data_IF_573052901544
#
_entry.id   IF_573052901544
#
_cell.length_a   1.000
_cell.length_b   1.000
_cell.length_c   1.000
_cell.angle_alpha   90.00
_cell.angle_beta   90.00
_cell.angle_gamma   90.00
#
_symmetry.space_group_name_H-M   'P 1'
#
loop_
_entity.id
_entity.type
_entity.pdbx_description
1 polymer ?
#
# COMPACT_ATOMS: atom_id res chain seq x y z
N UNK A 1 -25.42 -8.16 15.04
CA UNK A 1 -24.37 -9.04 14.34
C UNK A 1 -24.00 -8.08 13.16
N UNK A 2 -23.00 -7.25 13.04
CA UNK A 2 -23.07 -5.88 12.04
C UNK A 2 -22.63 -6.78 10.80
N UNK A 3 -23.21 -6.30 9.39
CA UNK A 3 -22.31 -7.48 8.21
C UNK A 3 -21.30 -6.35 7.76
N UNK A 4 -20.67 -7.59 7.70
CA UNK A 4 -19.24 -6.97 6.70
C UNK A 4 -19.53 -5.81 5.65
N UNK A 5 -19.19 -4.56 6.16
CA UNK A 5 -19.13 -3.66 5.11
C UNK A 5 -18.16 -3.62 4.25
N UNK A 6 -18.20 -4.26 3.37
CA UNK A 6 -17.15 -4.37 2.13
C UNK A 6 -17.10 -2.92 1.42
N UNK A 7 -16.08 -2.00 1.81
CA UNK A 7 -15.85 -0.32 1.41
C UNK A 7 -15.38 -0.77 0.07
N UNK A 8 -15.30 0.02 -1.07
CA UNK A 8 -14.30 0.30 -2.09
C UNK A 8 -13.88 0.97 -1.61
N UNK A 9 -12.60 0.13 -2.14
CA UNK A 9 -10.80 0.60 -1.82
C UNK A 9 -10.09 1.24 -3.21
N UNK A 10 -8.99 1.77 -3.10
CA UNK A 10 -8.44 2.67 -4.01
C UNK A 10 -7.71 1.43 -5.18
N UNK A 11 -7.92 0.25 -4.74
CA UNK A 11 -7.06 -0.93 -5.65
C UNK A 11 -7.64 -0.95 -7.06
N UNK A 12 -9.08 -0.37 -7.79
CA UNK A 12 -9.81 -0.82 -8.65
C UNK A 12 -10.08 0.39 -9.34
N UNK A 13 -9.99 2.00 -8.92
CA UNK A 13 -10.05 2.84 -9.73
C UNK A 13 -8.39 3.27 -9.83
N UNK A 14 -7.55 3.24 -9.20
CA UNK A 14 -5.99 2.77 -9.65
C UNK A 14 -5.55 2.04 -10.96
N UNK A 15 -6.05 0.68 -10.37
CA UNK A 15 -5.70 0.28 -11.69
C UNK A 15 -6.18 0.15 -12.81
N UNK A 16 -7.64 0.84 -13.01
CA UNK A 16 -7.73 1.14 -13.98
C UNK A 16 -7.36 2.61 -15.05
N UNK A 17 -7.08 3.68 -14.03
CA UNK A 17 -6.25 4.59 -14.44
C UNK A 17 -4.97 4.43 -15.10
N UNK A 18 -4.55 3.55 -14.40
CA UNK A 18 -3.08 3.02 -14.83
C UNK A 18 -3.08 2.36 -16.15
N UNK A 19 -4.18 1.70 -15.89
CA UNK A 19 -5.11 0.78 -17.62
C UNK A 19 -4.75 1.98 -18.79
N UNK A 20 -6.08 3.20 -18.49
CA UNK A 20 -6.21 4.38 -19.39
C UNK A 20 -4.53 5.06 -19.50
N UNK A 21 -3.96 5.46 -18.65
CA UNK A 21 -2.63 6.43 -18.86
C UNK A 21 -1.43 5.74 -19.82
N UNK A 22 -1.59 3.88 -19.27
CA UNK A 22 -0.62 3.27 -20.08
C UNK A 22 -1.10 1.91 -20.41
N UNK A 23 -1.57 1.83 -21.76
CA UNK A 23 -2.62 0.62 -22.17
C UNK A 23 -1.92 -0.84 -22.42
N UNK A 24 -0.21 -0.76 -22.54
CA UNK A 24 0.65 -1.69 -22.67
C UNK A 24 0.67 -2.76 -21.38
N UNK A 25 0.35 -2.14 -20.41
CA UNK A 25 0.25 -2.90 -19.49
C UNK A 25 -0.94 -4.60 -19.64
N UNK A 26 -1.72 -4.25 -20.42
CA UNK A 26 -2.77 -5.23 -20.81
C UNK A 26 -3.73 -5.47 -19.39
N UNK A 27 -3.34 -6.80 -18.59
CA UNK A 27 -4.37 -6.88 -17.97
C UNK A 27 -3.08 -6.41 -16.32
N UNK A 28 -4.05 -5.88 -15.37
CA UNK A 28 -3.58 -5.59 -14.03
C UNK A 28 -4.91 -6.51 -13.36
N UNK A 29 -3.75 -7.69 -12.42
CA UNK A 29 -4.13 -8.20 -11.49
C UNK A 29 -4.14 -7.57 -10.03
N UNK A 30 -4.84 -7.45 -9.06
CA UNK A 30 -4.88 -7.33 -7.99
C UNK A 30 -5.10 -8.66 -6.21
N UNK A 31 -4.05 -8.32 -5.99
CA UNK A 31 -4.19 -9.21 -4.95
C UNK A 31 -4.04 -8.86 -3.42
N UNK A 32 -5.22 -8.34 -2.92
CA UNK A 32 -5.90 -7.63 -1.74
C UNK A 32 -5.53 -8.70 -0.58
N UNK A 33 -4.56 -8.40 -0.08
CA UNK A 33 -3.90 -9.33 1.58
C UNK A 33 -4.23 -8.00 2.89
N UNK A 34 -4.70 -6.53 2.66
CA UNK A 34 -5.26 -5.86 3.46
C UNK A 34 -6.17 -6.61 5.09
N UNK A 35 -5.61 -5.78 5.94
CA UNK A 35 -6.19 -6.74 7.38
C UNK A 35 -6.39 -5.65 8.11
N UNK A 36 -8.07 -4.96 8.35
CA UNK A 36 -8.51 -3.77 9.00
C UNK A 36 -7.43 -4.26 10.42
N UNK A 37 -7.60 -2.89 11.15
CA UNK A 37 -7.15 -2.61 12.38
C UNK A 37 -5.72 -3.69 12.76
N UNK A 38 -5.28 -3.87 11.73
CA UNK A 38 -3.82 -4.54 11.75
C UNK A 38 -2.80 -3.83 12.12
N UNK A 39 -1.97 -3.75 13.06
CA UNK A 39 -0.67 -3.26 13.52
C UNK A 39 0.07 -3.23 12.67
N UNK A 40 1.36 -3.00 12.63
CA UNK A 40 2.89 -3.04 11.94
C UNK A 40 3.55 -4.19 12.26
N UNK A 41 3.18 -4.55 13.29
CA UNK A 41 3.74 -5.44 14.24
C UNK A 41 3.59 -7.20 13.76
N UNK A 42 2.02 -7.14 12.68
CA UNK A 42 1.79 -8.12 12.49
C UNK A 42 2.29 -8.30 10.97
N UNK A 43 2.46 -7.24 11.02
CA UNK A 43 3.55 -7.38 9.15
C UNK A 43 5.00 -7.18 9.12
N UNK A 44 5.57 -7.23 10.65
CA UNK A 44 6.82 -8.30 10.13
C UNK A 44 6.99 -9.87 9.89
N UNK A 45 8.35 -10.32 9.37
CA UNK A 45 8.37 -11.41 9.07
C UNK A 45 8.57 -12.39 9.88
N UNK A 46 7.91 -13.34 9.59
CA UNK A 46 6.94 -14.45 10.54
C UNK A 46 5.71 -14.35 10.69
N UNK A 47 5.24 -13.37 11.10
CA UNK A 47 3.63 -12.67 11.53
C UNK A 47 2.57 -13.18 10.22
N UNK A 48 1.39 -13.95 10.71
CA UNK A 48 0.42 -13.95 10.43
C UNK A 48 -0.06 -13.27 9.02
N UNK A 49 -0.11 -12.22 9.16
CA UNK A 49 -0.60 -11.06 8.32
C UNK A 49 0.58 -11.07 7.03
N UNK A 50 2.01 -11.11 7.35
CA UNK A 50 2.47 -10.99 6.92
C UNK A 50 2.91 -12.04 6.09
N UNK A 51 2.62 -13.31 6.71
CA UNK A 51 2.71 -14.96 5.77
C UNK A 51 1.81 -14.71 4.74
N UNK A 52 0.41 -15.11 5.00
CA UNK A 52 -0.44 -14.76 4.50
C UNK A 52 -0.14 -13.80 2.83
N UNK A 53 0.15 -12.59 3.20
CA UNK A 53 0.55 -11.65 1.80
C UNK A 53 1.33 -12.22 1.23
N UNK A 54 1.98 -13.13 1.69
CA UNK A 54 3.19 -13.57 1.01
C UNK A 54 3.16 -14.67 0.52
N UNK A 55 2.31 -15.50 0.83
CA UNK A 55 1.91 -16.71 0.30
C UNK A 55 0.87 -16.37 -1.13
N UNK A 56 -0.19 -15.53 -0.92
CA UNK A 56 -0.77 -14.68 -2.06
C UNK A 56 -0.11 -13.75 -3.25
N UNK A 57 0.88 -13.44 -2.95
CA UNK A 57 2.00 -13.41 -3.62
C UNK A 57 2.53 -13.90 -4.57
N UNK A 58 2.89 -15.21 -3.66
CA UNK A 58 3.54 -16.06 -4.73
C UNK A 58 2.63 -17.15 -5.36
N UNK A 59 1.37 -17.06 -4.89
CA UNK A 59 -0.04 -17.54 -5.96
C UNK A 59 -0.08 -16.92 -6.84
N UNK A 60 0.08 -15.63 -6.69
CA UNK A 60 -0.76 -14.76 -8.33
C UNK A 60 0.88 -14.61 -9.00
N UNK A 61 1.71 -15.33 -9.00
CA UNK A 61 3.07 -15.61 -9.85
C UNK A 61 3.26 -16.91 -10.71
N UNK A 62 1.81 -17.78 -10.04
CA UNK A 62 2.45 -19.03 -10.71
C UNK A 62 1.95 -19.53 -12.05
N UNK A 63 1.44 -18.16 -12.52
CA UNK A 63 0.95 -18.67 -13.67
C UNK A 63 1.41 -17.76 -14.75
N UNK A 64 3.05 -17.28 -14.17
CA UNK A 64 3.75 -16.32 -15.19
C UNK A 64 3.16 -14.72 -15.15
N UNK A 65 2.52 -14.24 -14.34
CA UNK A 65 2.18 -13.19 -13.50
C UNK A 65 3.67 -12.29 -12.92
N UNK A 66 3.65 -11.28 -12.60
CA UNK A 66 4.69 -10.36 -12.34
C UNK A 66 3.69 -9.42 -11.85
N UNK A 67 4.56 -9.15 -10.77
CA UNK A 67 4.70 -8.04 -9.28
C UNK A 67 4.81 -7.06 -9.59
N UNK A 68 4.26 -5.81 -10.08
CA UNK A 68 4.99 -4.85 -10.47
C UNK A 68 5.37 -3.65 -9.54
N UNK A 69 4.46 -3.42 -8.57
CA UNK A 69 4.20 -2.87 -7.51
C UNK A 69 3.01 -3.30 -6.08
N UNK A 70 3.26 -3.04 -5.08
CA UNK A 70 2.55 -2.85 -3.99
C UNK A 70 1.83 -1.87 -3.33
N UNK A 71 1.14 -1.20 -3.20
CA UNK A 71 -0.15 -0.21 -2.72
C UNK A 71 0.17 -0.92 -0.95
N UNK A 72 0.42 0.08 0.04
CA UNK A 72 0.62 0.19 1.01
C UNK A 72 -0.05 1.23 2.14
N UNK A 73 -1.07 1.20 2.42
CA UNK A 73 -1.86 1.82 3.55
C UNK A 73 -2.25 1.44 4.85
N UNK A 74 -1.49 1.51 5.68
CA UNK A 74 -1.86 1.72 7.13
C UNK A 74 -1.11 2.13 8.00
N UNK A 75 -1.49 2.08 9.25
CA UNK A 75 -0.63 2.98 10.44
C UNK A 75 -1.70 3.32 11.41
N UNK A 76 -2.65 3.35 11.34
CA UNK A 76 -3.88 3.75 12.22
C UNK A 76 -4.26 2.76 13.21
N UNK A 77 -3.55 2.00 13.21
CA UNK A 77 -3.61 0.90 14.88
C UNK A 77 -2.14 0.79 15.21
N UNK A 78 -1.00 2.02 15.06
CA UNK A 78 -0.18 2.51 15.57
C UNK A 78 -0.67 3.71 15.99
N UNK A 79 -1.02 4.15 15.81
CA UNK A 79 -1.04 5.87 16.03
C UNK A 79 -1.55 6.18 17.28
N UNK A 80 -2.23 5.45 18.00
CA UNK A 80 -2.93 5.65 19.66
C UNK A 80 -2.02 5.50 21.04
N UNK A 81 -0.65 4.95 20.48
CA UNK A 81 0.16 5.05 21.19
C UNK A 81 1.54 5.23 20.66
N UNK A 82 2.39 6.51 21.36
CA UNK A 82 3.33 6.91 21.44
C UNK A 82 4.85 6.07 21.32
N UNK A 83 4.43 5.08 21.51
CA UNK A 83 5.72 4.26 21.45
C UNK A 83 5.40 3.17 20.44
N UNK A 84 4.53 3.10 19.73
CA UNK A 84 4.09 2.61 18.54
C UNK A 84 4.39 3.37 17.72
N UNK A 85 4.11 4.88 17.69
CA UNK A 85 4.46 5.36 16.91
C UNK A 85 5.61 5.90 16.48
N UNK A 86 6.73 5.86 17.23
CA UNK A 86 7.68 6.40 17.46
C UNK A 86 8.69 5.00 16.45
N UNK A 87 8.15 3.67 16.74
CA UNK A 87 8.86 2.56 16.84
C UNK A 87 8.64 1.85 14.63
N UNK A 88 6.94 2.91 14.30
CA UNK A 88 6.36 2.53 13.33
C UNK A 88 6.96 2.83 12.14
N UNK A 89 8.03 3.81 11.84
CA UNK A 89 8.70 3.70 10.79
C UNK A 89 9.98 2.81 10.54
N UNK A 90 10.66 2.62 11.93
CA UNK A 90 12.00 1.66 11.64
C UNK A 90 11.15 -0.09 11.12
N UNK A 91 10.01 -0.46 12.01
CA UNK A 91 9.00 -1.57 11.84
C UNK A 91 8.53 -1.56 10.63
N UNK A 92 8.28 -0.66 9.82
CA UNK A 92 7.69 -0.49 8.27
C UNK A 92 8.86 -0.69 7.55
N UNK A 93 9.97 -0.12 7.70
CA UNK A 93 11.02 -0.21 6.36
C UNK A 93 11.90 -1.25 6.67
N UNK A 94 11.49 -2.05 7.67
CA UNK A 94 12.18 -3.54 7.68
C UNK A 94 10.93 -4.79 7.04
N UNK A 95 9.87 -4.18 7.10
CA UNK A 95 8.86 -4.98 6.61
C UNK A 95 8.95 -4.90 5.30
N UNK A 96 9.49 -3.60 4.84
CA UNK A 96 9.56 -3.34 3.07
C UNK A 96 10.89 -4.10 2.63
N UNK A 97 11.96 -4.04 3.42
CA UNK A 97 13.01 -4.82 3.06
C UNK A 97 12.93 -5.98 3.27
N UNK A 98 12.22 -6.86 4.22
CA UNK A 98 11.51 -8.44 4.67
C UNK A 98 10.79 -8.64 3.14
N UNK A 99 9.75 -7.82 2.87
CA UNK A 99 8.90 -8.04 1.44
C UNK A 99 10.05 -8.19 0.18
N UNK A 100 11.15 -7.43 -0.01
CA UNK A 100 11.37 -7.09 -1.07
C UNK A 100 12.48 -8.84 -1.10
N UNK A 101 13.19 -8.90 0.04
CA UNK A 101 14.03 -10.13 -0.14
C UNK A 101 13.21 -11.52 -0.38
N UNK A 102 12.07 -11.76 0.60
CA UNK A 102 11.47 -13.13 0.88
C UNK A 102 11.09 -13.36 -0.60
N UNK A 103 10.16 -11.85 -1.59
CA UNK A 103 9.52 -11.89 -2.86
C UNK A 103 10.75 -12.08 -3.65
N UNK A 104 11.74 -11.65 -3.54
CA UNK A 104 12.93 -11.58 -4.65
C UNK A 104 12.82 -10.53 -5.27
N UNK A 105 12.25 -9.40 -5.36
CA UNK A 105 11.59 -8.56 -6.01
C UNK A 105 12.80 -7.02 -4.95
N UNK A 106 14.22 -6.99 -5.16
CA UNK A 106 14.61 -5.64 -4.66
C UNK A 106 14.18 -4.40 -5.20
N UNK A 107 14.19 -4.30 -6.63
CA UNK A 107 13.84 -3.33 -6.68
C UNK A 107 11.91 -2.65 -7.10
N UNK A 108 11.64 -3.33 -6.04
CA UNK A 108 10.00 -3.71 -5.72
C UNK A 108 9.70 -2.15 -5.99
N UNK A 109 8.32 -1.62 -6.47
CA UNK A 109 7.65 -0.06 -6.18
C UNK A 109 7.20 -0.17 -5.06
N UNK A 110 6.79 0.14 -3.98
CA UNK A 110 6.04 0.15 -2.58
C UNK A 110 5.73 1.85 -2.84
N UNK A 111 4.09 2.33 -2.94
CA UNK A 111 3.70 3.15 -2.82
C UNK A 111 3.00 3.35 -1.79
N UNK A 112 3.06 4.00 -0.67
CA UNK A 112 2.74 4.27 0.57
C UNK A 112 2.05 5.54 0.61
N UNK A 113 0.55 5.40 1.24
CA UNK A 113 -0.09 6.27 1.95
C UNK A 113 0.03 6.46 3.23
N UNK A 114 1.14 7.70 3.43
CA UNK A 114 1.85 8.03 4.84
C UNK A 114 1.68 9.31 5.34
N UNK A 115 1.26 9.10 6.43
CA UNK A 115 1.94 10.80 7.62
C UNK A 115 3.39 10.15 7.44
N UNK A 116 4.00 10.90 6.20
CA UNK A 116 5.04 11.07 6.51
C UNK A 116 6.35 9.85 6.94
N UNK A 117 6.69 9.19 6.20
CA UNK A 117 8.35 8.57 6.17
C UNK A 117 9.36 8.69 4.97
N UNK A 118 10.58 9.25 5.46
CA UNK A 118 11.54 9.21 4.41
C UNK A 118 12.03 8.08 3.45
N UNK A 119 12.68 7.89 2.77
CA UNK A 119 12.80 6.90 1.12
C UNK A 119 11.68 5.81 0.68
N UNK A 120 10.27 6.61 1.32
CA UNK A 120 9.01 6.01 0.76
C UNK A 120 8.29 7.17 -0.23
N UNK A 121 7.65 7.26 -1.25
CA UNK A 121 7.02 8.34 -1.64
C UNK A 121 5.28 7.91 -0.79
N UNK A 122 5.52 9.37 0.06
CA UNK A 122 4.19 9.57 0.40
C UNK A 122 2.75 10.65 0.46
N UNK A 123 2.25 10.20 0.52
CA UNK A 123 0.61 10.94 0.35
C UNK A 123 0.36 10.83 1.90
N UNK A 124 0.26 12.36 2.04
CA UNK A 124 -0.24 12.92 3.53
C UNK A 124 -2.23 12.66 3.30
N UNK A 125 -2.42 11.75 4.17
CA UNK A 125 -3.95 11.58 4.52
C UNK A 125 -4.39 12.66 4.95
N UNK A 126 -4.26 13.51 5.69
CA UNK A 126 -5.04 14.52 6.16
C UNK A 126 -5.96 15.59 5.67
N UNK A 127 -6.17 14.81 4.18
CA UNK A 127 -6.45 15.83 3.21
C UNK A 127 -7.77 15.27 2.54
N UNK A 128 -7.92 13.91 3.41
CA UNK A 128 -8.86 13.13 3.05
C UNK A 128 -9.90 13.23 3.86
N UNK A 129 -11.41 13.53 3.49
CA UNK A 129 -12.39 13.55 4.66
C UNK A 129 -12.90 12.13 5.22
N UNK A 130 -13.26 12.49 6.75
CA UNK A 130 -12.92 11.19 7.50
C UNK A 130 -14.70 10.56 7.67
N UNK A 131 -15.21 9.42 7.74
CA UNK A 131 -16.45 9.13 7.92
C UNK A 131 -16.79 9.78 9.67
N UNK A 132 -17.97 9.38 10.29
CA UNK A 132 -18.13 10.31 11.26
C UNK A 132 -17.85 9.13 12.88
N UNK A 133 -17.23 7.91 12.19
CA UNK A 133 -15.75 7.35 13.27
C UNK A 133 -14.74 7.85 13.53
N UNK A 134 -14.02 8.96 12.30
CA UNK A 134 -12.96 9.47 13.01
C UNK A 134 -11.57 8.86 11.79
N UNK A 135 -12.05 7.58 12.02
CA UNK A 135 -10.99 6.60 11.95
C UNK A 135 -10.96 6.43 10.02
N UNK A 136 -11.80 6.01 9.65
CA UNK A 136 -12.47 5.56 8.01
C UNK A 136 -12.36 6.93 7.26
N UNK A 137 -11.45 6.64 6.20
CA UNK A 137 -12.08 7.80 5.23
C UNK A 137 -13.12 7.41 3.93
N UNK A 138 -14.44 8.30 4.21
CA UNK A 138 -15.35 8.56 3.79
C UNK A 138 -15.34 8.38 2.19
N UNK A 139 -15.99 7.69 1.55
CA UNK A 139 -15.88 6.64 0.39
C UNK A 139 -16.09 7.67 -0.80
N UNK A 140 -14.85 8.46 -0.82
CA UNK A 140 -14.02 8.67 -2.08
C UNK A 140 -12.79 7.88 -2.64
N UNK A 141 -12.66 6.80 -3.20
CA UNK A 141 -12.04 6.24 -4.26
C UNK A 141 -11.40 7.01 -5.11
N UNK A 142 -11.85 7.88 -5.76
CA UNK A 142 -11.00 9.33 -6.76
C UNK A 142 -9.93 9.60 -6.00
N UNK A 143 -10.49 10.07 -4.51
CA UNK A 143 -9.07 10.89 -4.05
C UNK A 143 -8.21 10.04 -3.85
N UNK A 144 -8.19 8.98 -3.16
CA UNK A 144 -7.17 8.13 -2.58
C UNK A 144 -6.52 7.55 -3.92
N UNK A 145 -7.07 7.23 -5.44
CA UNK A 145 -6.78 7.00 -6.23
C UNK A 145 -5.42 8.14 -7.09
N UNK A 146 -5.82 9.58 -6.69
CA UNK A 146 -5.37 10.54 -7.31
C UNK A 146 -4.38 10.74 -6.42
N UNK A 147 -4.20 10.55 -5.17
CA UNK A 147 -3.19 10.58 -4.22
C UNK A 147 -2.04 9.32 -4.38
N UNK A 148 -2.73 8.34 -4.31
CA UNK A 148 -1.25 7.03 -5.30
C UNK A 148 -0.60 7.16 -6.72
N UNK A 149 -1.49 8.07 -7.52
CA UNK A 149 -1.36 8.47 -8.99
C UNK A 149 0.02 9.77 -8.92
N UNK A 150 -0.56 10.72 -7.77
CA UNK A 150 0.43 11.91 -7.65
C UNK A 150 1.57 10.98 -7.00
N UNK A 151 2.06 10.21 -6.00
CA UNK A 151 2.71 9.52 -5.70
C UNK A 151 3.62 8.77 -6.80
N UNK A 152 2.96 8.10 -7.65
CA UNK A 152 3.85 7.08 -8.60
C UNK A 152 4.21 8.70 -9.95
N UNK A 153 3.81 9.63 -10.26
CA UNK A 153 4.25 10.67 -10.79
C UNK A 153 5.74 11.34 -10.62
N UNK A 154 5.70 11.50 -9.55
CA UNK A 154 6.83 12.07 -8.65
C UNK A 154 8.34 11.08 -8.49
N UNK A 155 8.25 10.00 -8.71
CA UNK A 155 8.95 8.48 -8.93
C UNK A 155 9.64 8.99 -10.38
N UNK A 156 8.70 9.58 -11.14
CA UNK A 156 9.23 9.44 -12.61
C UNK A 156 9.54 10.70 -13.07
N UNK A 157 9.69 11.90 -12.36
CA UNK A 157 10.26 13.13 -12.32
C UNK A 157 11.62 12.82 -11.31
N UNK A 158 12.00 12.80 -10.31
CA UNK A 158 13.08 11.97 -9.70
C UNK A 158 14.07 11.05 -10.37
N UNK A 159 13.25 10.51 -11.11
CA UNK A 159 14.15 9.52 -11.87
C UNK A 159 15.00 10.17 -13.32
N UNK A 160 14.53 11.04 -13.67
CA UNK A 160 14.76 12.34 -14.73
C UNK A 160 15.68 12.92 -14.32
N UNK A 161 15.64 13.08 -13.42
CA UNK A 161 16.68 14.35 -13.04
C UNK A 161 18.16 13.37 -12.36
N UNK A 162 18.42 11.92 -12.85
CA UNK A 162 19.20 11.72 -12.31
C UNK A 162 19.75 10.91 -14.05
N UNK A 163 20.42 11.75 -14.74
CA UNK A 163 21.51 11.55 -16.03
C UNK A 163 22.35 11.98 -16.14
#
# INVERSE_FOLDING_TARGET
MGQPVTRIGPAMPFSKRILEQNPKYGTIELVPCALNGSSISRWQRGRDVYGNMTARAEAAVKNGGKIEALLWWQGGADSDNIDKAHKYKEDLTKSFQDIRADLKLPELLIIQLSLNVPNVENVDPHVLPLEADGVHVTAQPQLLTDKFLEALSKKKTTSTQIR
#
